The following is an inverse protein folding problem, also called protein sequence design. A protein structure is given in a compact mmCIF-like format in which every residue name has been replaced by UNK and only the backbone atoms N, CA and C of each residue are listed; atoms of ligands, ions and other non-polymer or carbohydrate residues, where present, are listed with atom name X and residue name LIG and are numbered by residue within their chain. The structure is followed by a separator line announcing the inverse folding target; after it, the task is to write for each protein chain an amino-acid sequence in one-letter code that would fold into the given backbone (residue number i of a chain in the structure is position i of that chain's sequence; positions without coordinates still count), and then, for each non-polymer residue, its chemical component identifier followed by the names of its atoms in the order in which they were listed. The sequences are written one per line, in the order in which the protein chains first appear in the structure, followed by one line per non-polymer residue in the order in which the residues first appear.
data_IF_554646373991
#
_entry.id   IF_554646373991
#
_cell.length_a   1.000
_cell.length_b   1.000
_cell.length_c   1.000
_cell.angle_alpha   90.00
_cell.angle_beta   90.00
_cell.angle_gamma   90.00
#
_symmetry.space_group_name_H-M   'P 1'
#
loop_
_entity.id
_entity.type
_entity.pdbx_description
1 polymer ?
#
# COMPACT_ATOMS: atom_id res chain seq x y z
N UNK A 1 -9.67 23.46 -15.26
CA UNK A 1 -10.92 22.28 -15.41
C UNK A 1 -10.20 21.08 -14.99
N UNK A 2 -9.12 20.60 -15.13
CA UNK A 2 -8.42 19.44 -14.64
C UNK A 2 -8.29 19.51 -12.75
N UNK A 3 -8.75 20.25 -11.86
CA UNK A 3 -8.47 20.59 -10.87
C UNK A 3 -10.33 20.27 -10.05
N UNK A 4 -11.05 20.95 -10.89
CA UNK A 4 -12.44 20.78 -10.73
C UNK A 4 -12.69 19.56 -11.48
N UNK A 5 -12.47 18.69 -12.14
CA UNK A 5 -12.73 16.91 -12.17
C UNK A 5 -12.23 16.26 -11.05
N UNK A 6 -10.75 16.53 -10.80
CA UNK A 6 -10.07 15.60 -9.18
C UNK A 6 -11.20 15.72 -8.70
N UNK A 7 -12.01 17.26 -8.02
CA UNK A 7 -12.56 17.12 -7.10
C UNK A 7 -13.73 16.34 -6.85
N UNK A 8 -14.09 16.65 -7.93
CA UNK A 8 -15.81 15.71 -7.79
C UNK A 8 -15.46 14.21 -7.88
N UNK A 9 -14.39 13.72 -8.86
CA UNK A 9 -14.10 12.42 -8.57
C UNK A 9 -13.50 12.09 -7.54
N UNK A 10 -12.95 12.68 -6.50
CA UNK A 10 -12.68 12.47 -5.29
C UNK A 10 -13.71 12.36 -4.52
N UNK A 11 -14.76 13.07 -4.52
CA UNK A 11 -16.05 13.47 -4.05
C UNK A 11 -16.93 11.99 -3.87
N UNK A 12 -16.41 11.93 -5.52
CA UNK A 12 -17.53 10.34 -5.62
C UNK A 12 -16.98 9.21 -5.16
N UNK A 13 -15.75 9.35 -4.73
CA UNK A 13 -14.67 7.75 -4.14
C UNK A 13 -15.15 7.94 -2.93
N UNK A 14 -15.22 9.18 -2.25
CA UNK A 14 -15.53 8.92 -0.66
C UNK A 14 -16.48 8.66 -0.30
N UNK A 15 -17.78 9.36 -1.21
CA UNK A 15 -19.24 8.76 -0.94
C UNK A 15 -19.57 7.25 -0.97
N UNK A 16 -18.73 6.92 -1.97
CA UNK A 16 -18.95 5.51 -2.63
C UNK A 16 -18.41 4.49 -0.88
N UNK A 17 -16.85 5.34 -0.96
CA UNK A 17 -16.01 4.33 0.38
C UNK A 17 -16.92 4.46 2.02
N UNK A 18 -17.56 5.26 2.06
CA UNK A 18 -18.30 5.36 3.14
C UNK A 18 -19.60 4.16 3.10
N UNK A 19 -20.33 4.02 1.94
CA UNK A 19 -21.30 3.43 1.63
C UNK A 19 -20.76 1.44 1.69
N UNK A 20 -19.95 1.48 1.30
CA UNK A 20 -19.45 -0.19 1.30
C UNK A 20 -18.46 -0.63 1.29
N UNK A 21 -18.41 -2.18 2.31
CA UNK A 21 -17.36 -2.62 2.77
C UNK A 21 -16.51 -3.13 1.38
N UNK A 22 -15.53 -2.88 1.95
CA UNK A 22 -14.29 -3.45 0.81
C UNK A 22 -14.10 -3.10 -0.42
N UNK A 23 -13.18 -2.56 -1.13
CA UNK A 23 -13.38 -2.69 -2.67
C UNK A 23 -11.92 -3.29 -2.90
N UNK A 24 -11.35 -4.52 -2.30
CA UNK A 24 -10.21 -5.17 -2.41
C UNK A 24 -10.93 -6.23 -3.56
N UNK A 25 -9.59 -6.53 -4.51
CA UNK A 25 -10.28 -7.48 -5.49
C UNK A 25 -10.04 -8.77 -5.34
N UNK A 26 -10.71 -10.05 -5.46
CA UNK A 26 -10.81 -10.90 -5.50
C UNK A 26 -10.63 -11.62 -4.14
N UNK A 27 -11.24 -10.37 -2.77
CA UNK A 27 -11.52 -10.83 -1.62
C UNK A 27 -10.05 -10.75 -0.77
N UNK A 28 -8.84 -10.31 -1.15
CA UNK A 28 -7.75 -9.71 -0.87
C UNK A 28 -8.13 -9.42 0.44
N UNK A 29 -8.63 -8.46 0.98
CA UNK A 29 -9.10 -7.97 2.16
C UNK A 29 -9.26 -8.99 3.29
N UNK A 30 -10.39 -9.96 2.79
CA UNK A 30 -10.79 -11.03 3.63
C UNK A 30 -9.89 -11.61 3.69
N UNK A 31 -8.72 -12.46 3.09
CA UNK A 31 -7.95 -13.03 3.23
C UNK A 31 -7.28 -12.82 4.71
N UNK A 32 -6.50 -11.11 4.29
CA UNK A 32 -5.73 -10.27 4.77
C UNK A 32 -6.40 -10.42 6.98
N UNK A 33 -7.57 -10.05 6.76
CA UNK A 33 -8.30 -9.99 8.21
C UNK A 33 -8.47 -11.39 8.45
N UNK A 34 -8.52 -12.55 7.66
CA UNK A 34 -8.20 -13.30 8.67
C UNK A 34 -6.91 -14.24 8.80
N UNK A 35 -5.90 -13.71 8.20
CA UNK A 35 -4.76 -13.76 8.71
C UNK A 35 -4.54 -13.05 10.50
N UNK A 36 -4.77 -12.09 10.06
CA UNK A 36 -4.48 -10.89 11.31
C UNK A 36 -5.32 -11.52 12.14
N UNK A 37 -6.84 -11.64 12.06
CA UNK A 37 -7.23 -12.30 13.90
C UNK A 37 -6.72 -13.43 13.84
N UNK A 38 -6.04 -14.22 13.05
CA UNK A 38 -5.50 -15.16 13.45
C UNK A 38 -4.39 -15.39 14.83
N UNK A 39 -3.50 -14.49 13.92
CA UNK A 39 -2.39 -13.57 14.71
C UNK A 39 -3.05 -13.00 15.74
N UNK A 40 -3.95 -12.85 16.12
CA UNK A 40 -4.86 -11.56 17.34
C UNK A 40 -4.15 -10.16 17.13
N UNK A 41 -4.07 -9.55 15.72
CA UNK A 41 -3.77 -7.96 16.09
C UNK A 41 -5.01 -7.76 15.35
N UNK A 42 -5.38 -6.92 16.49
CA UNK A 42 -6.38 -5.57 16.12
C UNK A 42 -6.20 -4.12 15.61
N UNK A 43 -5.31 -3.65 16.31
CA UNK A 43 -4.91 -3.03 15.92
C UNK A 43 -3.63 -2.48 15.77
N UNK A 44 -3.36 -3.00 14.18
CA UNK A 44 -2.18 -3.08 13.81
C UNK A 44 -1.18 -1.94 13.11
N UNK A 45 -0.39 -1.97 12.54
CA UNK A 45 0.20 -0.77 11.77
C UNK A 45 0.69 -0.96 10.13
N UNK A 46 0.22 -0.96 8.94
CA UNK A 46 0.06 -0.90 7.94
C UNK A 46 1.35 0.12 7.09
N UNK A 47 2.18 -0.44 5.97
CA UNK A 47 2.32 0.08 4.87
C UNK A 47 2.13 -0.36 3.56
N UNK A 48 1.32 0.59 3.05
CA UNK A 48 0.97 0.37 1.95
C UNK A 48 1.50 0.93 0.45
N UNK A 49 2.21 0.19 -0.08
CA UNK A 49 3.05 0.93 -0.95
C UNK A 49 2.52 0.69 -2.42
N UNK A 50 2.23 1.95 -3.77
CA UNK A 50 1.58 1.87 -4.67
C UNK A 50 -0.11 1.94 -4.04
N UNK A 51 -0.17 2.42 -3.13
CA UNK A 51 -1.33 2.54 -2.48
C UNK A 51 -2.79 2.99 -3.40
N UNK A 52 -2.80 3.36 -4.91
CA UNK A 52 -2.97 4.15 -5.44
C UNK A 52 -4.14 5.24 -5.22
N UNK A 53 -5.46 4.98 -5.35
CA UNK A 53 -6.60 6.08 -4.99
C UNK A 53 -7.05 5.91 -3.70
N UNK A 54 -6.81 5.12 -3.10
CA UNK A 54 -6.86 4.18 -1.92
C UNK A 54 -8.39 3.39 -1.54
N UNK A 55 -8.90 3.46 -2.58
CA UNK A 55 -10.06 3.20 -3.22
C UNK A 55 -10.27 1.38 -3.97
N UNK A 56 -10.06 1.85 -4.87
CA UNK A 56 -10.02 1.03 -6.32
C UNK A 56 -9.05 -0.13 -6.12
N UNK A 57 -9.36 -1.77 -5.77
CA UNK A 57 -8.79 -2.47 -5.19
C UNK A 57 -8.03 -2.38 -4.29
N UNK A 58 -8.12 -1.94 -3.43
CA UNK A 58 -7.51 -1.65 -2.07
C UNK A 58 -8.17 -2.50 -0.92
N UNK A 59 -6.73 -3.26 -0.71
CA UNK A 59 -6.79 -4.20 0.25
C UNK A 59 -6.93 -4.19 1.79
N UNK A 60 -6.24 -2.39 1.94
CA UNK A 60 -5.83 -1.51 3.34
C UNK A 60 -7.14 -1.04 3.76
N UNK A 61 -7.73 -0.67 2.87
CA UNK A 61 -8.76 0.70 3.13
C UNK A 61 -9.84 0.27 4.68
N UNK A 62 -10.05 -1.44 4.63
CA UNK A 62 -11.05 -1.46 5.58
C UNK A 62 -10.71 -1.33 6.84
N UNK A 63 -9.06 -2.23 6.85
CA UNK A 63 -8.12 -1.54 7.83
C UNK A 63 -8.21 0.04 8.67
N UNK A 64 -7.90 0.62 8.29
CA UNK A 64 -7.64 1.91 8.17
C UNK A 64 -9.66 2.12 8.67
N UNK A 65 -10.44 2.47 8.19
CA UNK A 65 -11.86 2.41 8.74
C UNK A 65 -11.83 1.81 10.08
N UNK A 66 -11.11 0.87 10.21
CA UNK A 66 -11.32 0.19 11.72
C UNK A 66 -10.61 0.81 12.82
N UNK A 67 -9.47 1.90 12.40
CA UNK A 67 -8.32 2.86 13.39
C UNK A 67 -7.15 2.21 13.30
N UNK A 68 -6.60 1.33 12.78
CA UNK A 68 -5.68 1.15 11.77
C UNK A 68 -4.96 1.90 12.12
N UNK A 69 -3.12 2.12 12.00
CA UNK A 69 -2.11 3.01 11.74
C UNK A 69 -1.56 2.63 10.59
N UNK A 70 -0.99 3.50 9.98
CA UNK A 70 -0.14 3.21 8.65
C UNK A 70 0.57 4.12 7.88
N UNK A 71 1.33 3.92 7.00
CA UNK A 71 1.65 4.78 5.98
C UNK A 71 1.34 4.26 4.56
N UNK A 72 1.21 5.23 3.72
CA UNK A 72 0.20 4.79 2.32
C UNK A 72 1.72 5.81 1.11
N UNK A 73 2.08 5.13 0.16
CA UNK A 73 3.10 5.81 -0.61
C UNK A 73 2.19 5.78 -1.96
N UNK A 74 2.12 6.59 -2.20
CA UNK A 74 2.18 6.93 -4.51
C UNK A 74 2.67 7.68 -5.01
N UNK A 75 3.12 7.23 -5.96
CA UNK A 75 3.81 7.88 -7.05
C UNK A 75 2.96 9.09 -7.92
N UNK A 76 1.74 8.51 -8.45
CA UNK A 76 1.03 9.22 -9.45
C UNK A 76 0.37 10.57 -8.55
N UNK A 77 0.79 11.53 -9.17
CA UNK A 77 0.20 12.97 -8.88
C UNK A 77 -1.14 12.99 -8.80
N UNK A 78 -2.32 12.19 -9.30
CA UNK A 78 -3.61 12.39 -9.48
C UNK A 78 -4.14 11.07 -8.49
N UNK A 79 -3.95 9.90 -8.91
CA UNK A 79 -4.03 8.73 -7.33
C UNK A 79 -4.10 9.66 -6.16
N UNK A 80 -2.27 9.78 -6.23
CA UNK A 80 -2.44 10.68 -4.52
C UNK A 80 -3.31 11.54 -4.11
N UNK A 81 -4.00 12.61 -5.19
CA UNK A 81 -4.93 13.49 -4.88
C UNK A 81 -6.19 12.95 -4.43
N UNK A 82 -6.44 11.82 -5.40
CA UNK A 82 -7.78 11.33 -4.20
C UNK A 82 -7.37 10.34 -3.17
N UNK A 83 -6.28 9.71 -3.04
CA UNK A 83 -5.94 9.04 -1.68
C UNK A 83 -5.75 10.43 -0.75
N UNK A 84 -5.46 11.76 -0.50
CA UNK A 84 -5.19 12.53 -0.19
C UNK A 84 -6.48 12.80 0.55
N UNK A 85 -7.38 13.30 -0.36
CA UNK A 85 -8.77 13.52 -0.21
C UNK A 85 -9.62 12.45 0.58
N UNK A 86 -9.43 10.88 0.41
CA UNK A 86 -10.01 9.87 1.06
C UNK A 86 -9.41 9.60 2.32
N UNK A 87 -8.14 9.80 2.68
CA UNK A 87 -7.81 9.32 3.41
C UNK A 87 -7.65 10.86 5.15
N UNK A 88 -8.13 11.98 4.41
CA UNK A 88 -8.03 13.01 5.55
C UNK A 88 -8.86 12.79 6.43
N UNK A 89 -9.39 11.62 6.71
CA UNK A 89 -10.71 11.30 7.90
C UNK A 89 -9.57 10.29 8.69
N UNK A 90 -8.92 10.11 8.06
CA UNK A 90 -7.92 8.93 8.84
C UNK A 90 -6.40 9.41 9.82
N UNK A 91 -6.58 10.03 10.72
CA UNK A 91 -5.84 10.78 11.30
C UNK A 91 -4.72 10.09 11.83
N UNK A 92 -4.45 8.98 11.76
CA UNK A 92 -3.60 7.76 12.31
C UNK A 92 -2.54 7.29 10.88
N UNK A 93 -3.02 7.89 9.84
CA UNK A 93 -2.52 7.20 8.38
C UNK A 93 -1.73 8.24 7.74
N UNK A 94 -0.46 8.01 7.38
CA UNK A 94 0.54 9.07 6.95
C UNK A 94 0.48 8.53 5.42
N UNK A 95 0.69 9.89 4.93
CA UNK A 95 0.57 9.71 3.25
C UNK A 95 2.32 9.91 2.68
N UNK A 96 2.40 9.59 1.87
CA UNK A 96 3.96 10.59 1.30
C UNK A 96 3.73 10.14 -0.43
N UNK A 97 4.15 11.28 -0.91
CA UNK A 97 4.21 11.20 -2.44
C UNK A 97 5.03 10.97 -2.64
N UNK A 98 5.55 10.05 -2.88
CA UNK A 98 7.06 9.42 -3.76
C UNK A 98 7.27 8.12 -4.84
N UNK A 99 7.89 8.06 -5.58
CA UNK A 99 8.22 7.24 -6.47
C UNK A 99 9.18 5.79 -5.38
N UNK A 100 8.73 4.79 -4.91
CA UNK A 100 9.49 3.67 -4.17
C UNK A 100 10.20 2.83 -4.72
N UNK A 101 11.84 2.78 -4.49
CA UNK A 101 12.96 2.13 -5.20
C UNK A 101 13.49 1.33 -4.14
N UNK A 102 14.51 0.06 -4.65
CA UNK A 102 14.82 -0.35 -3.72
C UNK A 102 16.15 0.30 -2.98
N UNK A 103 16.29 1.95 -3.52
CA UNK A 103 17.34 2.66 -2.91
C UNK A 103 16.99 3.42 -2.22
N UNK A 104 15.59 4.00 -2.11
CA UNK A 104 15.12 4.71 -1.09
C UNK A 104 13.78 4.06 0.05
N UNK A 105 13.79 3.23 -0.37
CA UNK A 105 12.46 2.16 0.60
C UNK A 105 12.57 2.83 1.74
N UNK A 106 14.02 2.36 1.97
CA UNK A 106 13.90 2.62 3.80
C UNK A 106 14.23 4.25 4.59
N UNK A 107 14.50 4.95 3.28
CA UNK A 107 14.95 6.32 3.80
C UNK A 107 13.04 6.82 4.03
N UNK A 108 12.05 6.24 3.04
CA UNK A 108 10.68 6.68 3.20
C UNK A 108 10.25 6.59 4.54
N UNK A 109 10.57 5.08 4.83
CA UNK A 109 9.57 4.65 6.17
C UNK A 109 10.40 5.09 6.98
N UNK A 110 11.65 5.69 7.08
CA UNK A 110 12.35 6.25 8.68
C UNK A 110 11.95 7.73 8.55
N UNK A 111 11.95 8.18 7.37
CA UNK A 111 11.34 9.33 7.55
C UNK A 111 9.64 9.68 7.94
N UNK A 112 9.06 8.61 7.92
CA UNK A 112 7.37 8.57 8.33
C UNK A 112 7.56 7.82 9.59
N UNK A 113 8.68 7.36 10.31
CA UNK A 113 8.68 6.97 11.59
C UNK A 113 7.81 5.25 11.58
N UNK A 114 7.91 4.53 10.83
CA UNK A 114 7.55 3.54 10.35
C UNK A 114 8.00 2.63 11.40
N UNK A 115 7.67 1.64 12.14
CA UNK A 115 7.43 0.72 13.20
C UNK A 115 8.92 -0.39 12.60
N UNK A 116 9.67 -0.54 13.02
CA UNK A 116 10.96 -1.56 12.22
C UNK A 116 10.28 -2.84 12.24
N UNK A 117 9.00 -3.15 13.17
CA UNK A 117 8.56 -4.34 13.29
C UNK A 117 7.09 -4.27 12.98
N UNK A 118 6.20 -3.68 11.60
CA UNK A 118 5.03 -3.42 11.55
C UNK A 118 4.44 -4.90 11.09
N UNK A 119 2.98 -4.87 10.87
CA UNK A 119 2.18 -5.51 10.97
C UNK A 119 1.59 -6.06 9.80
N UNK A 120 1.64 -5.01 8.92
CA UNK A 120 1.26 -5.61 7.38
C UNK A 120 2.31 -4.60 6.52
N UNK A 121 2.64 -5.69 5.26
CA UNK A 121 3.26 -4.78 4.20
C UNK A 121 2.43 -4.91 2.87
N UNK A 122 1.85 -4.09 2.38
CA UNK A 122 1.33 -4.30 0.99
C UNK A 122 2.03 -3.85 0.06
N UNK A 123 2.39 -4.19 -0.91
CA UNK A 123 3.55 -3.92 -1.84
C UNK A 123 3.09 -4.70 -3.57
N UNK A 124 2.60 -3.48 -4.32
CA UNK A 124 2.63 -3.64 -5.54
C UNK A 124 2.68 -2.50 -6.42
N UNK A 125 4.07 -2.62 -7.07
CA UNK A 125 4.59 -1.47 -8.03
C UNK A 125 4.46 -1.86 -9.47
N UNK A 126 3.78 -3.27 -9.52
CA UNK A 126 3.94 -3.69 -10.77
C UNK A 126 5.37 -3.93 -11.88
N UNK A 127 6.49 -4.38 -10.69
CA UNK A 127 8.15 -4.03 -11.23
C UNK A 127 8.88 -5.21 -10.22
N UNK A 128 9.76 -3.86 -9.58
CA UNK A 128 10.63 -4.88 -9.20
C UNK A 128 10.22 -5.20 -7.73
N UNK A 129 9.45 -5.39 -7.27
CA UNK A 129 8.58 -5.52 -5.61
C UNK A 129 9.63 -6.45 -4.71
N UNK A 130 10.26 -7.70 -5.68
CA UNK A 130 11.05 -8.39 -4.66
C UNK A 130 12.55 -7.41 -4.23
N UNK A 131 13.08 -6.87 -4.95
CA UNK A 131 14.09 -6.10 -4.82
C UNK A 131 13.92 -4.73 -3.93
N UNK A 132 12.62 -4.12 -3.70
CA UNK A 132 12.04 -3.41 -2.87
C UNK A 132 11.93 -4.31 -1.73
N UNK A 133 11.40 -5.08 -1.32
CA UNK A 133 11.53 -5.77 -0.11
C UNK A 133 12.52 -6.89 0.12
N UNK A 134 13.27 -7.43 -0.28
CA UNK A 134 14.76 -7.82 -0.08
C UNK A 134 15.28 -6.15 0.91
N UNK A 135 15.16 -5.04 0.17
CA UNK A 135 15.80 -4.10 0.61
C UNK A 135 15.21 -3.69 2.04
N UNK A 136 14.02 -3.27 2.06
CA UNK A 136 13.53 -3.66 3.44
C UNK A 136 13.83 -4.25 4.34
N UNK A 137 14.22 -5.56 4.08
CA UNK A 137 14.27 -6.38 4.89
C UNK A 137 16.04 -6.33 5.37
N UNK A 138 16.55 -6.28 4.47
CA UNK A 138 18.17 -5.65 4.94
C UNK A 138 18.41 -4.66 5.81
N UNK A 139 17.12 -3.78 5.97
CA UNK A 139 17.22 -2.45 6.98
C UNK A 139 16.45 -2.74 7.96
N UNK A 140 16.62 -4.05 8.20
CA UNK A 140 15.56 -4.32 9.41
C UNK A 140 13.89 -3.77 9.77
N UNK A 141 13.70 -3.98 8.23
CA UNK A 141 11.97 -3.63 8.23
C UNK A 141 11.61 -4.85 8.42
N UNK A 142 11.07 -5.89 8.82
CA UNK A 142 10.42 -6.90 9.46
C UNK A 142 8.59 -6.93 9.52
N UNK A 143 8.03 -6.84 8.49
CA UNK A 143 6.61 -7.06 8.55
C UNK A 143 5.67 -8.26 9.09
N UNK A 144 5.21 -8.77 9.58
CA UNK A 144 4.88 -9.93 10.19
C UNK A 144 3.70 -10.48 9.33
N UNK A 145 3.10 -9.85 8.17
CA UNK A 145 2.66 -10.13 6.93
C UNK A 145 3.01 -9.36 6.00
N UNK A 146 3.16 -10.41 4.77
CA UNK A 146 3.67 -9.47 3.49
C UNK A 146 2.59 -9.85 2.33
N UNK A 147 1.52 -8.87 2.22
CA UNK A 147 0.97 -8.98 0.86
C UNK A 147 1.81 -8.47 -0.40
N UNK A 148 2.03 -9.17 -1.47
CA UNK A 148 2.44 -8.76 -2.95
C UNK A 148 2.03 -9.38 -3.83
N UNK A 149 2.21 -8.62 -4.66
CA UNK A 149 2.12 -9.53 -6.42
C UNK A 149 2.85 -10.36 -6.74
N UNK A 150 2.32 -11.72 -7.30
CA UNK A 150 3.34 -12.11 -7.76
C UNK A 150 2.80 -12.65 -9.47
N UNK A 151 3.67 -12.39 -10.24
CA UNK A 151 3.52 -13.24 -11.40
C UNK A 151 2.98 -14.50 -11.61
N UNK A 152 1.80 -14.87 -12.00
CA UNK A 152 1.07 -16.14 -11.96
C UNK A 152 1.63 -16.92 -13.36
N UNK A 153 2.23 -15.88 -14.18
CA UNK A 153 2.43 -16.38 -15.68
C UNK A 153 4.04 -16.62 -15.85
N UNK A 154 4.01 -16.93 -14.70
CA UNK A 154 5.89 -17.21 -14.95
C UNK A 154 5.92 -18.62 -13.68
N UNK A 155 5.15 -19.50 -13.71
CA UNK A 155 4.67 -20.69 -12.97
C UNK A 155 6.44 -21.16 -12.38
N UNK A 156 6.37 -21.89 -10.91
CA UNK A 156 7.70 -22.78 -10.56
C UNK A 156 7.77 -24.29 -11.60
N UNK A 157 8.79 -24.44 -11.80
CA UNK A 157 10.36 -23.62 -11.44
C UNK A 157 11.49 -22.28 -11.58
N UNK A 158 10.68 -22.19 -12.61
CA UNK A 158 11.39 -20.86 -12.94
C UNK A 158 11.42 -19.43 -11.68
N UNK A 159 12.79 -19.56 -12.09
CA UNK A 159 13.00 -18.08 -11.39
C UNK A 159 12.96 -16.92 -12.02
N UNK A 160 11.89 -15.99 -11.96
CA UNK A 160 12.46 -14.83 -12.65
C UNK A 160 11.56 -13.62 -11.33
N UNK A 161 12.54 -12.33 -11.32
CA UNK A 161 12.47 -11.03 -11.06
C UNK A 161 12.97 -10.07 -11.94
N UNK A 162 12.16 -9.20 -12.05
CA UNK A 162 12.26 -7.50 -12.65
C UNK A 162 13.52 -6.85 -12.18
N UNK A 163 14.88 -6.66 -12.33
CA UNK A 163 15.88 -5.96 -11.40
C UNK A 163 15.45 -4.66 -12.07
N UNK A 164 16.01 -3.85 -10.32
CA UNK A 164 15.94 -2.74 -10.64
C UNK A 164 17.38 -2.27 -11.45
N UNK A 165 17.09 -1.58 -12.52
CA UNK A 165 18.22 -0.87 -13.09
C UNK A 165 17.64 0.98 -12.53
N UNK A 166 18.99 1.15 -12.30
CA UNK A 166 18.81 3.34 -11.76
C UNK A 166 19.03 4.37 -12.76
N UNK A 167 18.83 3.27 -14.66
CA UNK A 167 19.17 3.95 -15.86
C UNK A 167 18.24 3.75 -16.14
N UNK A 168 17.03 2.86 -16.09
CA UNK A 168 16.01 2.81 -16.75
C UNK A 168 15.27 4.31 -15.82
N UNK A 169 14.50 4.82 -17.18
CA UNK A 169 13.94 5.89 -17.10
C UNK A 169 12.46 5.58 -17.47
#
# INVERSE_FOLDING_TARGET
KQTSKILLESFVLFNKAKKKKGSSYAGEFEHLDKIMNKFKISNGYIVDIAAGDGYRQSCTLDFFKRGWKGLCVEMDPISFSHLSFLYHQFPKVNLSKNIVTPLNVHLILEANNVPKNFDLLNLDIDSYDLEVMKKMLEENFTPKVISMEINEKIPPPIYFSIKFDKNDK
#
